data_IF_282163044402
#
_entry.id   IF_282163044402
#
_cell.length_a   1.000
_cell.length_b   1.000
_cell.length_c   1.000
_cell.angle_alpha   90.00
_cell.angle_beta   90.00
_cell.angle_gamma   90.00
#
_symmetry.space_group_name_H-M   'P 1'
#
loop_
_entity.id
_entity.type
_entity.pdbx_description
1 polymer ?
#
# COMPACT_ATOMS: atom_id res chain seq x y z
N UNK A 1 36.92 -14.87 -9.35
CA UNK A 1 36.08 -14.41 -8.04
C UNK A 1 34.68 -13.96 -8.48
N UNK A 2 34.00 -15.49 -8.18
CA UNK A 2 32.29 -14.54 -8.03
C UNK A 2 31.76 -13.94 -7.21
N UNK A 3 31.14 -12.97 -7.39
CA UNK A 3 30.28 -11.39 -6.56
C UNK A 3 28.92 -13.10 -6.35
N UNK A 4 28.77 -13.59 -5.28
CA UNK A 4 27.74 -13.78 -4.89
C UNK A 4 26.57 -13.11 -4.51
N UNK A 5 25.76 -13.36 -5.29
CA UNK A 5 24.49 -12.24 -5.18
C UNK A 5 23.71 -12.84 -4.52
N UNK A 6 23.95 -12.31 -2.90
CA UNK A 6 22.69 -12.51 -2.12
C UNK A 6 21.10 -11.90 -2.43
N UNK A 7 20.67 -12.95 -3.44
CA UNK A 7 19.55 -12.48 -3.48
C UNK A 7 18.62 -13.21 -1.71
N UNK A 8 18.06 -12.47 -1.19
CA UNK A 8 17.64 -13.07 0.06
C UNK A 8 16.51 -13.05 -0.45
N UNK A 9 15.58 -14.69 0.02
CA UNK A 9 13.99 -14.60 -0.40
C UNK A 9 13.32 -13.74 -0.26
N UNK A 10 12.36 -13.62 -1.00
CA UNK A 10 10.73 -12.88 -0.43
C UNK A 10 10.27 -13.70 0.70
N UNK A 11 10.51 -13.08 1.64
CA UNK A 11 10.13 -13.64 2.74
C UNK A 11 8.89 -13.50 2.76
N UNK A 12 7.51 -14.55 2.08
CA UNK A 12 5.85 -14.25 2.01
C UNK A 12 5.80 -14.45 3.47
N UNK A 13 5.55 -13.70 4.70
CA UNK A 13 5.50 -13.89 5.96
C UNK A 13 3.87 -14.22 5.72
N UNK A 14 3.14 -15.62 5.48
CA UNK A 14 1.84 -16.09 5.71
C UNK A 14 1.93 -16.45 7.31
N UNK A 15 1.64 -15.79 8.04
CA UNK A 15 1.37 -15.38 9.49
C UNK A 15 -0.08 -14.74 9.30
N UNK A 16 -1.08 -15.60 9.56
CA UNK A 16 -2.56 -15.70 9.67
C UNK A 16 -2.83 -13.53 9.40
N UNK A 17 -3.04 -13.47 8.23
CA UNK A 17 -3.54 -12.33 8.09
C UNK A 17 -2.44 -11.00 7.63
N UNK A 18 -1.62 -11.23 7.23
CA UNK A 18 -0.23 -10.23 6.78
C UNK A 18 -0.07 -10.21 5.27
N UNK A 19 -1.07 -9.64 4.53
CA UNK A 19 -0.86 -9.00 3.57
C UNK A 19 -0.75 -7.65 3.05
N UNK A 20 0.31 -6.68 3.65
CA UNK A 20 1.07 -5.71 3.21
C UNK A 20 2.29 -6.09 3.10
N UNK A 21 2.82 -6.72 1.61
CA UNK A 21 4.04 -7.24 1.69
C UNK A 21 5.13 -5.70 1.12
N UNK A 22 5.97 -6.03 2.63
CA UNK A 22 6.65 -5.31 2.47
C UNK A 22 7.99 -5.77 1.05
N UNK A 23 7.90 -5.15 0.13
CA UNK A 23 8.81 -5.17 -1.13
C UNK A 23 10.47 -5.23 -0.72
N UNK A 24 11.19 -5.65 -0.32
CA UNK A 24 12.39 -5.29 -0.02
C UNK A 24 13.21 -5.76 -1.10
N UNK A 25 13.03 -4.31 -1.98
CA UNK A 25 14.06 -4.59 -3.19
C UNK A 25 15.36 -3.85 -2.87
N UNK A 26 16.64 -3.65 -3.40
CA UNK A 26 18.17 -3.27 -2.99
C UNK A 26 18.29 -1.85 -4.53
N UNK A 27 17.34 -2.13 -5.06
CA UNK A 27 17.08 -0.77 -6.24
C UNK A 27 16.89 0.35 -5.76
N UNK A 28 17.11 1.32 -6.49
CA UNK A 28 16.76 2.22 -6.42
C UNK A 28 14.87 2.66 -7.15
N UNK A 29 13.96 2.65 -6.69
CA UNK A 29 12.60 2.88 -6.89
C UNK A 29 12.61 2.91 -8.42
N UNK A 30 12.09 1.83 -9.03
CA UNK A 30 11.84 1.99 -10.32
C UNK A 30 10.85 3.04 -10.78
N UNK A 31 11.54 4.37 -11.39
CA UNK A 31 10.49 5.34 -12.44
C UNK A 31 9.27 4.74 -12.66
N UNK A 32 8.21 5.16 -11.78
CA UNK A 32 6.90 4.64 -12.24
C UNK A 32 6.88 6.14 -13.38
N UNK A 33 6.23 4.84 -14.84
CA UNK A 33 5.62 5.52 -15.75
C UNK A 33 4.74 6.64 -15.26
N UNK A 34 4.42 8.30 -15.65
CA UNK A 34 3.63 8.95 -15.28
C UNK A 34 1.93 8.82 -15.82
N UNK A 35 1.73 7.77 -16.83
CA UNK A 35 0.27 7.51 -17.37
C UNK A 35 -0.18 6.39 -16.23
N UNK A 36 1.03 5.65 -15.31
CA UNK A 36 0.51 4.75 -14.43
C UNK A 36 0.23 5.24 -12.97
N UNK A 37 1.22 6.39 -12.74
CA UNK A 37 1.19 7.38 -11.44
C UNK A 37 -0.51 8.20 -12.00
N UNK A 38 -0.43 8.59 -12.79
CA UNK A 38 -1.90 9.32 -13.01
C UNK A 38 -3.67 8.47 -12.76
N UNK A 39 -3.06 6.93 -12.88
CA UNK A 39 -3.84 6.29 -12.68
C UNK A 39 -4.60 5.54 -11.48
N UNK A 40 -3.37 6.67 -10.12
CA UNK A 40 -3.71 6.34 -9.27
C UNK A 40 -4.75 7.31 -8.53
N UNK A 41 -5.97 7.11 -8.00
CA UNK A 41 -6.86 7.80 -7.50
C UNK A 41 -6.94 8.20 -5.94
N UNK A 42 -6.49 9.40 -5.58
CA UNK A 42 -6.96 9.64 -3.89
C UNK A 42 -7.87 10.85 -3.41
N UNK A 43 -8.43 9.70 -2.90
CA UNK A 43 -9.92 11.07 -2.52
C UNK A 43 -9.82 10.63 -0.88
N UNK A 44 -10.03 12.76 -0.27
CA UNK A 44 -9.90 12.68 1.41
C UNK A 44 -11.33 12.50 1.34
N UNK A 45 -11.49 11.33 2.29
CA UNK A 45 -12.40 10.97 3.07
C UNK A 45 -12.59 12.30 4.54
N UNK A 46 -12.14 12.33 4.96
CA UNK A 46 -11.55 13.49 6.35
C UNK A 46 -10.43 14.14 6.21
N UNK A 47 -10.16 15.45 5.83
CA UNK A 47 -8.99 16.37 6.21
C UNK A 47 -8.41 15.92 7.99
N UNK A 48 -7.07 15.60 7.92
CA UNK A 48 -6.23 15.82 8.81
C UNK A 48 -6.03 17.28 9.30
N UNK A 49 -5.47 17.76 10.63
CA UNK A 49 -4.73 18.83 10.95
C UNK A 49 -3.23 18.61 11.65
N UNK A 50 -3.26 17.50 11.54
CA UNK A 50 -1.57 16.97 12.28
C UNK A 50 -0.79 17.14 11.38
N UNK A 51 0.68 16.41 11.73
CA UNK A 51 1.39 16.26 11.04
C UNK A 51 1.65 15.65 9.63
N UNK A 52 1.88 16.15 9.03
CA UNK A 52 2.13 15.89 7.41
C UNK A 52 3.06 14.59 7.16
N UNK A 53 2.63 14.01 6.27
CA UNK A 53 3.03 12.38 5.81
C UNK A 53 4.25 12.77 4.69
N UNK A 54 5.57 12.82 4.76
CA UNK A 54 6.35 13.01 3.74
C UNK A 54 7.27 11.87 3.38
N UNK A 55 7.83 11.83 2.28
CA UNK A 55 8.73 11.05 2.24
C UNK A 55 9.71 11.13 3.17
N UNK A 56 10.47 9.73 3.26
CA UNK A 56 11.42 9.58 4.61
C UNK A 56 11.24 9.65 5.88
N UNK A 57 10.24 10.15 5.92
CA UNK A 57 8.99 9.80 7.99
C UNK A 57 8.81 8.18 7.71
N UNK A 58 8.62 7.53 9.05
CA UNK A 58 7.74 6.87 9.00
C UNK A 58 6.49 7.13 9.87
N UNK A 59 5.52 5.99 8.82
CA UNK A 59 3.78 6.67 9.41
C UNK A 59 3.26 5.62 9.71
N UNK A 60 2.33 5.67 10.81
CA UNK A 60 1.47 4.60 11.52
C UNK A 60 0.16 4.69 11.32
N UNK A 61 -0.51 3.86 10.28
CA UNK A 61 -1.93 3.81 10.03
C UNK A 61 -2.77 2.66 10.20
N UNK A 62 -3.94 3.05 10.60
CA UNK A 62 -5.10 1.89 10.02
C UNK A 62 -5.01 1.74 8.69
N UNK A 63 -6.00 0.52 8.12
CA UNK A 63 -6.15 0.44 6.79
C UNK A 63 -7.40 -0.33 6.87
N UNK A 64 -8.22 -1.14 5.77
CA UNK A 64 -8.61 -1.84 5.34
C UNK A 64 -8.70 -1.54 3.34
N UNK A 65 -8.35 -2.98 3.25
CA UNK A 65 -7.92 -3.40 1.49
C UNK A 65 -9.32 -4.03 1.08
N UNK A 66 -9.60 -3.92 -0.11
CA UNK A 66 -10.62 -4.51 -0.95
C UNK A 66 -10.35 -5.20 -2.83
N UNK A 67 -10.33 -6.06 -3.26
CA UNK A 67 -10.57 -6.00 -4.43
C UNK A 67 -11.41 -4.63 -4.97
N UNK A 68 -11.38 -4.13 -6.12
CA UNK A 68 -12.26 -3.17 -7.24
C UNK A 68 -12.88 -4.13 -7.49
N UNK A 69 -14.18 -3.78 -7.45
CA UNK A 69 -15.49 -3.83 -7.81
C UNK A 69 -16.87 -2.67 -8.57
N UNK A 70 -16.55 -2.01 -9.44
CA UNK A 70 -17.17 -1.64 -10.75
C UNK A 70 -18.94 -1.01 -9.67
N UNK A 71 -19.11 -2.75 -9.84
CA UNK A 71 -21.11 -2.22 -9.33
C UNK A 71 -21.02 -2.28 -8.02
N UNK A 72 -19.75 -2.40 -6.91
CA UNK A 72 -19.94 -2.14 -5.72
C UNK A 72 -20.05 -0.67 -4.79
N UNK A 73 -20.77 -0.36 -3.64
CA UNK A 73 -20.55 0.70 -2.80
C UNK A 73 -19.20 1.29 -2.93
N UNK A 74 -19.15 2.11 -2.93
CA UNK A 74 -17.56 2.78 -2.63
C UNK A 74 -16.58 2.22 -3.77
N UNK A 75 -16.64 1.31 -4.55
CA UNK A 75 -15.50 0.25 -4.96
C UNK A 75 -15.55 -0.98 -4.00
N UNK A 76 -15.68 -1.21 -3.00
CA UNK A 76 -15.27 -2.32 -2.06
C UNK A 76 -15.90 -3.89 -2.35
N UNK A 77 -15.11 -4.20 -3.47
CA UNK A 77 -15.61 -5.74 -3.55
C UNK A 77 -15.02 -6.62 -2.44
N UNK A 78 -14.41 -7.94 -2.87
CA UNK A 78 -14.00 -8.87 -1.73
C UNK A 78 -12.53 -8.48 -0.89
N UNK A 79 -13.25 -8.26 0.47
CA UNK A 79 -12.33 -7.47 2.16
C UNK A 79 -11.07 -8.41 1.82
N UNK A 80 -9.66 -8.41 1.51
CA UNK A 80 -8.84 -9.20 1.73
C UNK A 80 -7.71 -8.94 2.50
N UNK A 81 -7.49 -7.55 3.41
CA UNK A 81 -7.11 -7.75 4.63
C UNK A 81 -7.39 -6.40 5.67
N UNK A 82 -7.32 -6.26 6.23
CA UNK A 82 -7.22 -5.26 7.57
C UNK A 82 -6.42 -4.87 9.12
N UNK A 83 -6.22 -3.85 9.28
CA UNK A 83 -5.17 -3.79 10.51
C UNK A 83 -6.23 -3.94 11.63
N UNK A 84 -7.23 -3.45 11.20
CA UNK A 84 -8.42 -3.25 12.37
C UNK A 84 -8.72 -4.79 12.90
N UNK A 85 -8.78 -5.58 11.93
CA UNK A 85 -9.00 -7.19 12.24
C UNK A 85 -7.74 -7.82 13.34
N UNK A 86 -6.63 -7.02 13.48
CA UNK A 86 -5.51 -7.43 14.21
C UNK A 86 -5.28 -6.68 15.16
N UNK A 87 -6.61 -5.55 15.41
CA UNK A 87 -6.05 -4.50 15.93
C UNK A 87 -4.86 -3.72 16.62
N UNK A 88 -4.18 -3.76 15.17
CA UNK A 88 -2.74 -3.36 15.48
C UNK A 88 -2.22 -2.53 14.18
N UNK A 89 -1.92 -0.65 14.83
CA UNK A 89 -1.33 -0.22 13.24
C UNK A 89 -0.25 -0.69 12.55
N UNK A 90 -0.24 -0.73 11.29
CA UNK A 90 0.64 -0.98 10.47
C UNK A 90 1.37 0.39 10.90
N UNK A 91 2.96 0.69 10.61
CA UNK A 91 3.97 1.30 10.93
C UNK A 91 4.38 0.96 9.66
N UNK A 92 5.31 1.94 8.58
CA UNK A 92 6.03 1.63 7.57
C UNK A 92 7.05 2.98 7.18
N UNK A 93 7.78 2.63 6.55
CA UNK A 93 9.20 3.86 6.32
C UNK A 93 8.23 4.29 4.78
N UNK A 94 7.85 5.78 4.83
CA UNK A 94 7.25 6.45 3.23
C UNK A 94 8.05 6.82 2.62
N UNK A 95 7.75 6.24 1.12
CA UNK A 95 8.67 6.76 -0.19
C UNK A 95 10.02 5.60 -0.80
N UNK A 96 9.82 4.39 0.55
CA UNK A 96 11.13 4.19 0.30
C UNK A 96 11.35 2.39 -0.17
N UNK A 97 10.04 2.38 -0.84
CA UNK A 97 9.62 1.22 -2.01
C UNK A 97 9.41 -0.45 -0.61
N UNK A 98 9.31 -0.25 0.44
CA UNK A 98 8.49 -0.77 1.77
C UNK A 98 7.52 -1.52 1.77
N UNK A 99 6.95 -0.98 0.97
CA UNK A 99 5.33 -0.79 0.29
C UNK A 99 4.67 -0.73 -0.85
N UNK A 100 3.51 -1.25 -1.34
CA UNK A 100 3.19 -1.36 -2.99
C UNK A 100 3.50 0.19 -3.28
N UNK A 101 4.03 0.83 -4.85
CA UNK A 101 4.02 1.89 -4.72
C UNK A 101 2.56 2.87 -4.89
N UNK A 102 1.61 2.29 -4.55
CA UNK A 102 -0.07 2.88 -4.41
C UNK A 102 0.16 3.36 -2.88
N UNK A 103 1.04 2.85 -1.93
CA UNK A 103 0.97 3.18 -0.61
C UNK A 103 1.96 4.44 -0.41
N UNK A 104 3.17 3.98 -1.44
CA UNK A 104 4.30 5.45 -1.02
C UNK A 104 3.60 6.32 -1.68
N UNK A 105 2.90 6.73 -3.12
CA UNK A 105 2.32 7.57 -3.49
C UNK A 105 0.90 7.91 -2.96
N UNK A 106 0.15 7.37 -2.59
CA UNK A 106 -1.01 7.45 -1.81
C UNK A 106 -1.30 7.84 -0.68
N UNK A 107 -0.47 7.63 0.25
CA UNK A 107 -0.45 8.02 1.62
C UNK A 107 0.47 9.15 1.94
N UNK A 108 1.24 9.49 0.99
CA UNK A 108 2.52 11.18 0.75
C UNK A 108 1.29 12.39 0.61
N UNK A 109 1.55 12.83 1.95
CA UNK A 109 0.43 14.25 1.58
C UNK A 109 -1.28 14.25 2.37
N UNK A 110 -0.77 13.10 3.13
CA UNK A 110 -2.29 12.94 4.26
C UNK A 110 -1.76 13.77 5.40
N UNK A 111 -2.52 14.06 6.64
CA UNK A 111 -1.96 14.92 7.69
C UNK A 111 -2.80 13.55 8.62
N UNK A 112 -2.24 13.73 9.96
CA UNK A 112 -2.30 12.70 11.01
C UNK A 112 -3.60 13.56 11.33
N UNK A 113 -4.56 12.10 11.31
CA UNK A 113 -5.99 12.09 11.83
C UNK A 113 -7.00 12.00 10.71
N UNK A 114 -6.29 12.47 9.05
CA UNK A 114 -7.14 12.50 7.79
C UNK A 114 -7.29 10.63 7.98
N UNK A 115 -8.30 10.94 6.39
CA UNK A 115 -8.52 9.69 6.15
C UNK A 115 -8.96 9.71 4.46
N UNK A 116 -8.52 8.72 3.76
CA UNK A 116 -8.03 8.87 2.56
C UNK A 116 -8.70 7.52 1.69
N UNK A 117 -9.15 7.44 0.94
CA UNK A 117 -9.28 6.64 -0.18
C UNK A 117 -8.36 6.53 -1.37
N UNK A 118 -7.68 5.61 -1.57
CA UNK A 118 -7.01 4.85 -2.92
C UNK A 118 -7.73 3.89 -3.65
N UNK A 119 -7.64 4.05 -4.78
CA UNK A 119 -7.83 3.34 -5.85
C UNK A 119 -6.56 3.10 -6.90
N UNK A 120 -6.19 1.81 -6.53
CA UNK A 120 -4.77 1.62 -6.91
C UNK A 120 -4.62 0.83 -8.15
N UNK A 121 -4.17 1.23 -9.30
CA UNK A 121 -3.80 0.03 -10.27
C UNK A 121 -3.12 -1.02 -10.48
N UNK A 122 -3.21 -2.05 -11.12
CA UNK A 122 -2.22 -3.35 -10.80
C UNK A 122 -0.92 -3.00 -11.14
N UNK A 123 -0.31 -1.96 -11.56
CA UNK A 123 1.05 -1.79 -11.72
C UNK A 123 1.71 -1.06 -10.46
N UNK A 124 0.73 -0.69 -9.68
CA UNK A 124 1.07 0.11 -8.69
C UNK A 124 0.58 -1.03 -7.29
N UNK A 125 0.43 -1.99 -7.65
CA UNK A 125 0.26 -2.93 -6.38
C UNK A 125 0.48 -4.49 -6.82
N UNK A 126 0.25 -5.57 -6.79
CA UNK A 126 0.79 -6.94 -7.02
C UNK A 126 0.81 -7.32 -8.56
N UNK A 127 0.66 -6.41 -9.61
CA UNK A 127 0.98 -6.70 -11.16
C UNK A 127 0.54 -7.95 -11.24
N UNK A 128 0.96 -8.31 -12.49
CA UNK A 128 0.60 -9.50 -12.78
C UNK A 128 0.68 -11.17 -12.32
N UNK A 129 1.51 -11.21 -10.83
CA UNK A 129 1.71 -11.91 -10.44
C UNK A 129 0.49 -12.04 -9.23
N UNK A 130 0.26 -11.25 -8.73
CA UNK A 130 -1.08 -11.40 -7.63
C UNK A 130 -0.15 -11.19 -6.81
N UNK A 131 -0.92 -11.55 -5.25
CA UNK A 131 -0.16 -12.30 -4.23
C UNK A 131 -1.15 -13.19 -3.23
N UNK A 132 -0.95 -14.10 -3.22
CA UNK A 132 -0.76 -15.21 -1.82
C UNK A 132 -2.25 -15.62 -2.29
N UNK A 133 -2.60 -16.46 -3.44
CA UNK A 133 -4.13 -16.78 -3.51
C UNK A 133 -5.02 -15.97 -3.63
N UNK A 134 -4.90 -14.69 -2.98
CA UNK A 134 -6.10 -13.42 -2.12
C UNK A 134 -5.65 -12.66 -3.21
N UNK A 135 -5.47 -12.04 -3.37
CA UNK A 135 -5.10 -11.02 -5.17
C UNK A 135 -4.67 -11.80 -6.05
N UNK A 136 -5.95 -11.82 -6.58
CA UNK A 136 -5.95 -12.41 -8.42
C UNK A 136 -4.73 -11.41 -8.98
N UNK A 137 -4.00 -12.36 -10.13
CA UNK A 137 -3.27 -11.35 -11.74
C UNK A 137 -4.22 -10.17 -11.87
N UNK A 138 -3.29 -9.07 -11.88
CA UNK A 138 -4.13 -7.97 -12.54
C UNK A 138 -4.76 -7.54 -11.95
N UNK A 139 -5.27 -7.54 -10.50
CA UNK A 139 -5.81 -6.89 -9.25
C UNK A 139 -5.89 -5.23 -9.11
N UNK A 140 -7.14 -4.64 -9.38
CA UNK A 140 -7.22 -3.58 -9.67
C UNK A 140 -7.65 -3.33 -7.82
N UNK A 141 -6.86 -2.61 -6.74
CA UNK A 141 -7.64 -2.57 -5.10
C UNK A 141 -7.82 -1.32 -5.05
N UNK A 142 -8.87 -1.38 -4.48
CA UNK A 142 -9.67 0.20 -3.09
C UNK A 142 -9.02 -0.04 -1.76
N UNK A 143 -8.10 0.65 -1.15
CA UNK A 143 -7.56 0.85 0.33
C UNK A 143 -8.52 2.15 0.73
N UNK A 144 -9.11 2.24 2.09
CA UNK A 144 -9.34 2.83 3.10
C UNK A 144 -8.30 2.82 4.19
N UNK A 145 -7.23 4.21 4.18
CA UNK A 145 -6.25 4.67 4.96
C UNK A 145 -6.90 5.92 5.95
N UNK A 146 -6.39 5.47 6.99
CA UNK A 146 -6.49 6.10 8.25
C UNK A 146 -4.95 6.61 8.84
N UNK A 147 -4.36 7.87 8.90
CA UNK A 147 -3.17 8.33 9.30
C UNK A 147 -3.01 8.46 10.92
N UNK A 148 -2.12 7.63 11.50
CA UNK A 148 -2.42 8.07 13.09
C UNK A 148 -1.28 8.80 13.20
N UNK A 149 -0.05 8.64 12.99
CA UNK A 149 1.37 8.97 13.09
C UNK A 149 2.14 8.98 12.30
N UNK A 150 2.82 10.18 12.40
CA UNK A 150 4.07 10.42 11.67
C UNK A 150 5.60 11.02 12.32
N UNK A 151 6.75 10.07 12.18
CA UNK A 151 7.57 10.66 13.11
C UNK A 151 9.11 10.44 12.13
#
# INVERSE_FOLDING_TARGET
MGKRSWILPLAVFIAAGFYVMAVYTKHPPKQIDPAVLAALVKTDVKLGDGALATAGKTVSVHYTGWLYDEAAPNHHGKKFDSSHDRNAPFDFPLGEGRVIPGWDHGVEGMKVGGQRMLIIPPAMAYGSGGAGGVIPPNAQLVFEVELLAVQ
#
